data_IF_276876246510
#
_entry.id   IF_276876246510
#
_cell.length_a   1.000
_cell.length_b   1.000
_cell.length_c   1.000
_cell.angle_alpha   90.00
_cell.angle_beta   90.00
_cell.angle_gamma   90.00
#
_symmetry.space_group_name_H-M   'P 1'
#
loop_
_entity.id
_entity.type
_entity.pdbx_description
1 polymer ?
#
# COMPACT_ATOMS: atom_id res chain seq x y z
N UNK A 1 -0.53 2.74 -6.52
CA UNK A 1 -0.84 2.35 -8.12
C UNK A 1 -0.18 1.29 -8.30
N UNK A 2 1.03 1.64 -9.15
CA UNK A 2 1.80 0.84 -9.62
C UNK A 2 2.35 -0.34 -9.45
N UNK A 3 1.81 -1.24 -8.11
CA UNK A 3 1.68 -2.47 -8.12
C UNK A 3 0.51 -3.13 -8.37
N UNK A 4 -0.69 -2.43 -8.05
CA UNK A 4 -1.56 -3.06 -8.51
C UNK A 4 -1.47 -3.06 -10.36
N UNK A 5 -1.41 -1.94 -10.51
CA UNK A 5 -1.22 -2.42 -12.08
C UNK A 5 -0.45 -3.43 -12.59
N UNK A 6 1.13 -3.67 -11.80
CA UNK A 6 1.98 -4.57 -12.12
C UNK A 6 1.21 -5.76 -11.82
N UNK A 7 0.71 -6.40 -10.85
CA UNK A 7 -0.04 -7.54 -10.60
C UNK A 7 -1.16 -8.06 -11.63
N UNK A 8 -2.04 -7.11 -12.18
CA UNK A 8 -2.49 -7.22 -13.44
C UNK A 8 -1.92 -7.58 -14.67
N UNK A 9 -1.13 -6.50 -14.90
CA UNK A 9 -0.59 -7.06 -16.37
C UNK A 9 0.23 -7.74 -16.16
N UNK A 10 0.69 -9.07 -15.23
CA UNK A 10 1.19 -10.49 -14.58
C UNK A 10 -0.10 -11.23 -15.19
N UNK A 11 -1.20 -11.02 -14.96
CA UNK A 11 -2.19 -12.08 -15.22
C UNK A 11 -2.63 -11.97 -17.04
N UNK A 12 -2.12 -10.67 -17.23
CA UNK A 12 -2.55 -10.73 -18.75
C UNK A 12 -0.97 -11.60 -19.88
N UNK A 13 0.19 -11.22 -19.12
CA UNK A 13 1.26 -11.40 -20.21
C UNK A 13 2.28 -12.33 -19.70
N UNK A 14 2.11 -12.66 -18.40
CA UNK A 14 2.65 -14.12 -17.73
C UNK A 14 3.17 -15.10 -18.98
N UNK A 15 4.32 -15.80 -19.01
CA UNK A 15 4.45 -16.98 -20.26
C UNK A 15 5.58 -17.71 -19.57
N UNK A 16 4.94 -19.10 -19.60
CA UNK A 16 5.65 -20.17 -19.22
C UNK A 16 7.14 -20.43 -20.13
N UNK A 17 7.23 -20.04 -21.40
CA UNK A 17 8.62 -19.91 -21.81
C UNK A 17 9.24 -19.23 -21.34
N UNK A 18 9.20 -18.09 -20.34
CA UNK A 18 9.87 -16.84 -19.76
C UNK A 18 10.37 -17.53 -18.34
N UNK A 19 9.19 -17.87 -17.94
CA UNK A 19 9.20 -18.46 -16.12
C UNK A 19 8.45 -19.85 -16.45
N UNK A 20 9.09 -21.16 -16.88
CA UNK A 20 8.58 -22.31 -16.81
C UNK A 20 8.10 -23.11 -15.48
N UNK A 21 8.64 -22.34 -14.36
CA UNK A 21 7.98 -22.64 -12.95
C UNK A 21 6.70 -21.92 -12.36
N UNK A 22 6.27 -20.76 -13.40
CA UNK A 22 5.12 -20.11 -12.96
C UNK A 22 3.96 -19.99 -13.56
N UNK A 23 2.65 -19.49 -14.18
CA UNK A 23 2.30 -19.67 -14.85
C UNK A 23 1.49 -18.82 -16.29
N UNK A 24 1.04 -19.54 -17.20
CA UNK A 24 0.65 -18.49 -18.53
C UNK A 24 -0.72 -17.35 -17.89
N UNK A 25 -0.20 -15.99 -18.97
CA UNK A 25 -1.14 -15.15 -18.32
C UNK A 25 -2.01 -15.35 -19.73
N UNK A 26 -3.27 -14.48 -19.54
CA UNK A 26 -4.50 -14.15 -20.40
C UNK A 26 -3.89 -14.21 -22.28
N UNK A 27 -2.93 -13.50 -22.14
CA UNK A 27 -2.51 -13.42 -23.96
C UNK A 27 -2.03 -15.11 -24.76
N UNK A 28 -1.77 -15.94 -23.24
CA UNK A 28 -1.01 -17.30 -23.58
C UNK A 28 -2.42 -18.33 -23.24
N UNK A 29 -3.43 -17.82 -23.45
CA UNK A 29 -4.45 -18.95 -23.03
C UNK A 29 -4.80 -18.75 -21.92
N UNK A 30 -4.95 -18.49 -21.02
CA UNK A 30 -5.34 -18.67 -19.39
C UNK A 30 -5.50 -17.60 -18.91
N UNK A 31 -7.00 -17.70 -19.10
CA UNK A 31 -7.89 -16.44 -18.56
C UNK A 31 -8.38 -16.51 -17.32
N UNK A 32 -7.78 -17.83 -16.53
CA UNK A 32 -8.05 -18.05 -14.90
C UNK A 32 -6.60 -17.68 -13.93
N UNK A 33 -5.96 -17.66 -15.15
CA UNK A 33 -4.52 -16.73 -14.04
C UNK A 33 -5.15 -15.30 -13.81
N UNK A 34 -5.20 -14.19 -15.22
CA UNK A 34 -6.08 -13.30 -14.44
C UNK A 34 -6.87 -13.18 -12.80
N UNK A 35 -7.71 -13.61 -13.44
CA UNK A 35 -8.84 -14.22 -12.26
C UNK A 35 -8.16 -13.97 -11.15
N UNK A 36 -7.02 -14.90 -10.85
CA UNK A 36 -6.39 -14.75 -9.60
C UNK A 36 -6.05 -13.81 -9.06
N UNK A 37 -4.98 -12.96 -9.84
CA UNK A 37 -3.93 -11.70 -9.87
C UNK A 37 -5.21 -10.64 -9.25
N UNK A 38 -6.42 -10.61 -9.72
CA UNK A 38 -7.21 -9.68 -9.55
C UNK A 38 -7.65 -10.10 -7.91
N UNK A 39 -8.16 -11.54 -7.64
CA UNK A 39 -8.41 -11.87 -6.40
C UNK A 39 -7.36 -11.47 -5.30
N UNK A 40 -5.95 -11.78 -5.81
CA UNK A 40 -4.92 -11.68 -4.59
C UNK A 40 -4.97 -9.79 -4.69
N UNK A 41 -4.94 -9.25 -5.86
CA UNK A 41 -4.97 -7.31 -5.43
C UNK A 41 -6.40 -7.14 -4.20
N UNK A 42 -7.64 -7.64 -4.69
CA UNK A 42 -8.61 -7.54 -4.07
C UNK A 42 -8.32 -7.99 -2.76
N UNK A 43 -7.76 -9.07 -2.23
CA UNK A 43 -7.38 -9.36 -0.85
C UNK A 43 -6.61 -8.58 0.07
N UNK A 44 -5.64 -8.44 -0.78
CA UNK A 44 -3.86 -6.71 -0.32
C UNK A 44 -4.97 -6.33 0.07
N UNK A 45 -5.33 -5.61 -0.76
CA UNK A 45 -6.16 -4.21 -0.55
C UNK A 45 -7.15 -4.19 0.69
N UNK A 46 -7.92 -4.93 0.93
CA UNK A 46 -9.25 -5.16 1.91
C UNK A 46 -8.20 -5.53 2.95
N UNK A 47 -7.14 -6.51 3.17
CA UNK A 47 -6.07 -6.56 4.66
C UNK A 47 -5.44 -5.62 4.74
N UNK A 48 -5.06 -4.83 3.80
CA UNK A 48 -3.68 -3.94 4.02
C UNK A 48 -4.99 -2.58 4.31
N UNK A 49 -5.59 -2.52 3.87
CA UNK A 49 -6.65 -1.16 4.85
C UNK A 49 -7.18 -1.69 6.29
N UNK A 50 -7.72 -2.52 5.63
CA UNK A 50 -8.32 -3.16 7.81
C UNK A 50 -7.21 -2.88 8.72
N UNK A 51 -6.42 -3.87 8.41
CA UNK A 51 -5.27 -4.56 9.59
C UNK A 51 -4.15 -3.27 9.44
N UNK A 52 -4.15 -1.74 8.81
CA UNK A 52 -3.56 -0.38 9.28
C UNK A 52 -4.54 0.28 9.49
N UNK A 53 -6.02 0.06 9.32
CA UNK A 53 -6.73 0.88 10.03
C UNK A 53 -7.03 0.56 11.59
N UNK A 54 -6.85 -0.70 11.93
CA UNK A 54 -7.42 -1.48 12.94
C UNK A 54 -5.99 -1.20 14.08
N UNK A 55 -4.89 -1.29 13.73
CA UNK A 55 -3.58 -0.39 14.08
C UNK A 55 -3.31 0.86 14.64
N UNK A 56 -3.30 1.63 13.18
CA UNK A 56 -3.82 3.39 13.81
C UNK A 56 -4.06 3.28 14.74
N UNK A 57 -5.59 3.06 14.53
CA UNK A 57 -6.51 2.78 15.70
C UNK A 57 -6.16 2.84 17.20
N UNK A 58 -5.67 1.59 17.69
CA UNK A 58 -5.30 1.08 18.75
C UNK A 58 -4.27 2.03 19.04
N UNK A 59 -3.21 2.12 18.40
CA UNK A 59 -1.86 3.41 18.48
C UNK A 59 -2.56 4.58 19.07
N UNK A 60 -3.58 4.68 17.97
CA UNK A 60 -3.73 6.30 18.76
C UNK A 60 -4.88 6.58 20.02
N UNK A 61 -5.78 4.63 20.37
CA UNK A 61 -5.71 5.20 21.95
C UNK A 61 -4.71 5.33 23.05
N UNK A 62 -3.54 4.74 22.86
CA UNK A 62 -2.43 4.90 24.01
C UNK A 62 -1.79 6.11 23.82
N UNK A 63 -1.63 6.22 22.26
CA UNK A 63 -0.67 7.73 21.88
C UNK A 63 -1.04 8.50 20.93
N UNK A 64 -2.08 9.42 21.36
CA UNK A 64 -1.99 10.06 19.61
C UNK A 64 -1.31 10.04 18.82
N UNK A 65 -1.56 10.05 17.29
CA UNK A 65 -0.53 9.95 16.27
C UNK A 65 -0.76 11.20 15.56
N UNK A 66 -1.90 11.98 15.84
CA UNK A 66 -1.43 13.29 15.14
C UNK A 66 -1.57 14.38 16.54
N UNK A 67 -0.45 15.51 16.20
CA UNK A 67 -0.59 16.65 17.40
C UNK A 67 -1.80 17.75 17.32
N UNK A 68 -1.82 18.27 18.23
CA UNK A 68 -3.05 19.36 18.66
C UNK A 68 -2.91 20.34 17.81
N UNK A 69 -4.12 20.72 17.38
CA UNK A 69 -4.53 21.98 16.48
C UNK A 69 -3.71 23.28 16.53
N UNK A 70 -3.07 22.97 17.74
CA UNK A 70 -2.49 24.40 18.32
C UNK A 70 -1.27 23.86 17.90
N UNK A 71 -0.32 22.83 18.22
CA UNK A 71 1.08 22.27 17.69
C UNK A 71 1.34 22.52 16.17
N UNK A 72 -0.01 22.07 15.87
CA UNK A 72 0.45 21.68 14.31
C UNK A 72 0.28 23.13 13.42
N UNK A 73 -0.35 24.05 13.64
CA UNK A 73 0.08 25.74 13.45
C UNK A 73 1.15 26.51 14.14
N UNK A 74 2.05 25.88 15.43
CA UNK A 74 2.90 26.40 15.68
C UNK A 74 4.42 26.02 14.12
N UNK A 75 4.11 24.44 14.10
CA UNK A 75 5.06 23.35 13.36
C UNK A 75 5.30 22.39 14.09
N UNK A 76 5.72 21.16 13.65
CA UNK A 76 6.29 19.95 14.00
C UNK A 76 7.30 20.07 14.37
N UNK A 77 8.80 20.67 14.10
CA UNK A 77 9.73 20.98 14.08
C UNK A 77 10.22 21.71 15.50
N UNK A 78 9.25 23.23 15.85
CA UNK A 78 9.05 24.22 17.31
C UNK A 78 8.57 22.98 18.09
N UNK A 79 7.03 22.58 17.73
CA UNK A 79 6.77 21.86 18.50
C UNK A 79 6.83 20.73 19.71
N UNK A 80 7.78 19.55 18.61
CA UNK A 80 7.97 18.25 18.63
C UNK A 80 9.87 18.28 19.61
N UNK A 81 10.96 19.22 18.41
CA UNK A 81 11.99 19.25 18.43
C UNK A 81 12.42 20.26 18.88
N UNK A 82 11.74 21.76 19.24
CA UNK A 82 11.95 23.18 19.79
C UNK A 82 13.13 23.53 18.76
N UNK A 83 13.42 23.17 17.59
CA UNK A 83 13.84 23.47 16.04
C UNK A 83 12.95 23.80 14.99
N UNK A 84 13.67 25.24 14.34
CA UNK A 84 13.54 25.54 13.37
C UNK A 84 14.58 24.96 12.30
N UNK A 85 13.41 24.44 11.25
CA UNK A 85 14.40 23.83 9.39
C UNK A 85 15.27 25.31 8.93
N UNK A 86 14.36 26.44 9.25
CA UNK A 86 15.03 27.54 8.72
C UNK A 86 14.97 28.57 9.54
N UNK A 87 16.62 28.63 9.68
CA UNK A 87 16.71 30.42 10.26
C UNK A 87 16.59 31.10 9.37
N UNK A 88 16.47 32.49 9.10
CA UNK A 88 16.04 33.11 8.53
C UNK A 88 16.80 34.36 9.53
#
# INVERSE_FOLDING_TARGET
VGGLLGTLCLGVFASLAVNPGGADGLLQGNAAFLGSQALGVGVVLVYTLVVSFILLKLINLVSPLRLSDHAEQVGMDTAEHNESAYQS
#
